data_IF_027545843269
#
_entry.id   IF_027545843269
#
_cell.length_a   1.000
_cell.length_b   1.000
_cell.length_c   1.000
_cell.angle_alpha   90.00
_cell.angle_beta   90.00
_cell.angle_gamma   90.00
#
_symmetry.space_group_name_H-M   'P 1'
#
loop_
_entity.id
_entity.type
_entity.pdbx_description
1 polymer ?
#
# COMPACT_ATOMS: atom_id res chain seq x y z
N UNK A 1 35.84 -22.75 5.37
CA UNK A 1 34.41 -22.66 5.82
C UNK A 1 33.82 -21.45 5.75
N UNK A 2 33.21 -20.83 4.99
CA UNK A 2 32.67 -19.54 5.00
C UNK A 2 31.35 -19.01 6.09
N UNK A 3 31.45 -18.56 7.25
CA UNK A 3 30.31 -18.16 8.31
C UNK A 3 29.79 -17.21 7.86
N UNK A 4 28.90 -17.30 6.99
CA UNK A 4 28.04 -16.26 6.73
C UNK A 4 27.10 -15.96 8.47
N UNK A 5 27.61 -14.61 8.59
CA UNK A 5 27.43 -14.57 10.32
C UNK A 5 25.92 -13.74 9.52
N UNK A 6 24.55 -14.50 10.09
CA UNK A 6 23.10 -13.92 10.15
C UNK A 6 23.37 -13.41 10.99
N UNK A 7 23.92 -12.07 10.92
CA UNK A 7 23.25 -11.63 12.18
C UNK A 7 21.77 -11.19 12.45
N UNK A 8 21.53 -11.90 12.96
CA UNK A 8 19.65 -11.40 13.66
C UNK A 8 19.35 -10.09 13.92
N UNK A 9 18.29 -9.33 13.57
CA UNK A 9 18.38 -8.11 14.06
C UNK A 9 17.62 -7.99 14.85
N UNK A 10 18.88 -6.46 15.79
CA UNK A 10 18.41 -6.38 17.58
C UNK A 10 16.71 -5.51 17.64
N UNK A 11 16.07 -5.56 18.67
CA UNK A 11 14.98 -4.98 18.81
C UNK A 11 15.32 -4.15 18.43
N UNK A 12 16.14 -3.25 18.38
CA UNK A 12 16.43 -1.58 18.53
C UNK A 12 15.86 -1.51 16.74
N UNK A 13 17.27 -2.66 15.94
CA UNK A 13 16.50 -2.17 14.34
C UNK A 13 15.26 -2.67 13.93
N UNK A 14 14.41 -3.44 14.68
CA UNK A 14 13.17 -3.90 14.22
C UNK A 14 12.32 -2.51 14.77
N UNK A 15 12.54 -1.78 15.86
CA UNK A 15 12.24 -0.75 15.96
C UNK A 15 11.82 0.50 15.00
N UNK A 16 13.51 0.54 14.58
CA UNK A 16 13.57 2.02 13.74
C UNK A 16 12.76 1.03 12.58
N UNK A 17 12.57 0.27 11.89
CA UNK A 17 12.16 -0.10 10.59
C UNK A 17 10.72 0.15 11.07
N UNK A 18 10.35 -0.45 11.96
CA UNK A 18 8.69 -0.22 12.41
C UNK A 18 8.59 1.76 12.04
N UNK A 19 8.86 2.41 12.62
CA UNK A 19 8.70 3.73 12.74
C UNK A 19 8.77 4.14 11.62
N UNK A 20 10.09 3.78 10.60
CA UNK A 20 10.03 3.99 9.36
C UNK A 20 8.77 3.61 8.09
N UNK A 21 8.58 2.66 8.73
CA UNK A 21 7.28 1.83 7.74
C UNK A 21 6.15 2.46 8.41
N UNK A 22 5.43 3.06 9.48
CA UNK A 22 4.16 3.53 9.81
C UNK A 22 4.15 5.20 9.42
N UNK A 23 5.58 5.46 9.18
CA UNK A 23 5.82 6.99 7.68
C UNK A 23 5.63 6.50 6.70
N UNK A 24 5.95 5.75 6.25
CA UNK A 24 5.73 5.33 4.94
C UNK A 24 4.46 4.84 4.60
N UNK A 25 4.03 4.03 5.19
CA UNK A 25 2.43 3.50 5.26
C UNK A 25 1.47 4.74 5.23
N UNK A 26 1.93 5.68 6.08
CA UNK A 26 1.14 6.81 6.38
C UNK A 26 1.20 7.60 4.96
N UNK A 27 1.95 7.63 4.44
CA UNK A 27 2.54 8.64 2.80
C UNK A 27 1.54 7.81 1.80
N UNK A 28 2.35 6.53 1.93
CA UNK A 28 1.66 5.37 0.74
C UNK A 28 -0.26 5.64 1.09
N UNK A 29 -0.70 5.72 1.96
CA UNK A 29 -2.09 5.94 2.12
C UNK A 29 -2.65 6.76 1.74
N UNK A 30 -2.07 8.36 2.10
CA UNK A 30 -2.37 9.77 1.68
C UNK A 30 -2.46 9.43 -0.26
N UNK A 31 -1.50 8.85 -1.07
CA UNK A 31 -1.96 8.85 -2.25
C UNK A 31 -2.55 7.73 -2.78
N UNK A 32 -2.89 6.90 -1.98
CA UNK A 32 -4.32 5.75 -1.82
C UNK A 32 -5.72 6.39 -2.14
N UNK A 33 -5.99 7.42 -1.11
CA UNK A 33 -7.12 7.89 -1.15
C UNK A 33 -7.20 8.86 -1.57
N UNK A 34 -6.29 9.55 -2.36
CA UNK A 34 -6.57 11.24 -3.63
C UNK A 34 -6.43 10.45 -4.36
N UNK A 35 -5.75 8.72 -4.47
CA UNK A 35 -6.85 8.13 -6.06
C UNK A 35 -7.92 7.78 -6.23
N UNK A 36 -8.40 7.56 -5.23
CA UNK A 36 -9.69 6.56 -5.04
C UNK A 36 -11.03 7.80 -5.01
N UNK A 37 -10.32 8.65 -4.34
CA UNK A 37 -11.16 10.39 -4.30
C UNK A 37 -11.59 10.81 -5.79
N UNK A 38 -9.87 10.98 -6.30
CA UNK A 38 -10.21 11.28 -7.28
C UNK A 38 -10.81 11.03 -8.87
N UNK A 39 -11.18 9.52 -8.49
CA UNK A 39 -12.16 8.88 -9.26
C UNK A 39 -14.04 9.07 -9.87
N UNK A 40 -14.27 9.23 -10.76
CA UNK A 40 -15.43 9.97 -11.47
C UNK A 40 -16.56 8.80 -11.32
N UNK A 41 -17.63 8.75 -10.07
CA UNK A 41 -18.90 7.95 -10.43
C UNK A 41 -19.16 7.09 -11.34
N UNK A 42 -19.57 6.41 -11.56
CA UNK A 42 -20.19 5.90 -12.56
C UNK A 42 -19.09 5.99 -13.72
N UNK A 43 -17.77 6.39 -13.55
CA UNK A 43 -17.07 5.73 -14.90
C UNK A 43 -16.18 4.37 -14.01
N UNK A 44 -15.70 3.25 -14.65
CA UNK A 44 -15.22 2.08 -14.65
C UNK A 44 -14.17 1.98 -15.18
N UNK A 45 -13.72 2.52 -16.61
CA UNK A 45 -12.71 2.73 -17.31
C UNK A 45 -11.74 3.98 -16.68
N UNK A 46 -10.66 3.42 -17.29
CA UNK A 46 -9.36 4.04 -17.48
C UNK A 46 -8.71 5.04 -16.07
N UNK A 47 -7.90 5.82 -16.23
CA UNK A 47 -7.36 6.49 -14.79
C UNK A 47 -7.55 7.32 -15.29
N UNK A 48 -8.53 8.45 -14.79
CA UNK A 48 -8.13 10.01 -15.16
C UNK A 48 -7.17 10.77 -15.32
N UNK A 49 -7.22 11.92 -15.55
CA UNK A 49 -6.01 12.55 -15.93
C UNK A 49 -5.45 12.91 -14.16
N UNK A 50 -6.37 12.91 -13.37
CA UNK A 50 -5.94 13.43 -12.01
C UNK A 50 -5.22 12.15 -11.24
N UNK A 51 -6.22 10.99 -11.61
CA UNK A 51 -5.31 9.63 -10.86
C UNK A 51 -4.21 9.17 -11.63
N UNK A 52 -3.86 9.72 -12.60
CA UNK A 52 -2.91 9.55 -13.43
C UNK A 52 -1.75 10.85 -12.87
N UNK A 53 -1.92 11.92 -12.33
CA UNK A 53 -1.00 12.78 -11.81
C UNK A 53 -0.56 12.18 -10.59
N UNK A 54 -1.49 11.81 -9.38
CA UNK A 54 -1.77 11.04 -8.38
C UNK A 54 -0.48 9.93 -8.03
N UNK A 55 -0.31 9.45 -9.04
CA UNK A 55 0.00 7.86 -9.58
C UNK A 55 1.78 8.48 -9.85
N UNK A 56 1.41 9.24 -10.75
CA UNK A 56 3.18 9.95 -11.10
C UNK A 56 3.45 10.27 -9.79
N UNK A 57 3.02 11.02 -8.91
CA UNK A 57 3.63 11.86 -7.54
C UNK A 57 4.13 10.89 -6.70
N UNK A 58 3.05 10.02 -6.43
CA UNK A 58 3.74 8.67 -5.33
C UNK A 58 5.03 7.80 -5.95
N UNK A 59 4.66 8.00 -7.42
CA UNK A 59 6.47 7.76 -8.12
C UNK A 59 8.18 8.24 -7.87
N UNK A 60 7.36 9.67 -7.70
CA UNK A 60 8.30 10.71 -7.49
C UNK A 60 8.78 10.25 -5.82
N UNK A 61 7.91 10.24 -4.90
CA UNK A 61 8.13 9.51 -3.91
C UNK A 61 8.50 8.15 -3.37
N UNK A 62 8.65 7.19 -5.00
CA UNK A 62 9.56 6.02 -4.82
C UNK A 62 8.93 4.91 -4.43
N UNK A 63 7.60 5.58 -4.43
CA UNK A 63 6.22 4.45 -4.36
C UNK A 63 5.98 4.02 -5.27
N UNK A 64 5.52 2.66 -5.72
CA UNK A 64 5.54 1.88 -6.78
C UNK A 64 3.78 2.60 -7.29
N UNK A 65 4.09 3.20 -8.97
CA UNK A 65 2.51 3.34 -9.22
C UNK A 65 1.89 2.46 -9.57
N UNK A 66 1.74 1.27 -9.43
CA UNK A 66 1.13 0.10 -9.94
C UNK A 66 0.19 -0.47 -8.40
N UNK A 67 1.31 -0.14 -7.17
CA UNK A 67 0.67 -0.13 -6.25
C UNK A 67 -0.09 0.95 -5.81
N UNK A 68 -0.19 2.00 -5.70
CA UNK A 68 -0.95 2.66 -5.72
C UNK A 68 -2.68 3.00 -6.73
N UNK A 69 -2.23 2.51 -7.83
CA UNK A 69 -3.34 2.41 -8.45
C UNK A 69 -4.12 1.05 -8.15
N UNK A 70 -3.47 -0.18 -8.06
CA UNK A 70 -3.97 -1.15 -7.02
C UNK A 70 -5.24 -0.99 -6.23
N UNK A 71 -4.24 -0.74 -4.82
CA UNK A 71 -4.86 -0.23 -3.78
C UNK A 71 -5.53 1.07 -3.60
N UNK A 72 -5.75 2.27 -4.54
CA UNK A 72 -6.25 3.26 -4.87
C UNK A 72 -8.09 2.45 -5.37
N UNK A 73 -7.92 1.66 -6.60
CA UNK A 73 -8.69 1.15 -6.82
C UNK A 73 -10.08 0.05 -5.97
N UNK A 74 -9.22 -0.58 -5.25
CA UNK A 74 -9.69 -1.45 -4.25
C UNK A 74 -10.27 -0.40 -3.16
N UNK A 75 -9.85 0.56 -2.26
CA UNK A 75 -10.31 1.37 -1.63
C UNK A 75 -11.33 2.24 -2.09
N UNK A 76 -11.47 2.37 -3.31
CA UNK A 76 -12.90 2.87 -4.09
C UNK A 76 -14.12 1.98 -3.98
N UNK A 77 -13.35 0.56 -4.12
CA UNK A 77 -14.26 -0.42 -4.24
C UNK A 77 -15.37 -0.16 -3.00
N UNK A 78 -14.18 -0.78 -2.04
CA UNK A 78 -14.27 -1.21 -0.34
C UNK A 78 -15.40 0.06 -0.29
N UNK A 79 -14.94 1.47 -0.49
CA UNK A 79 -16.43 2.88 0.12
C UNK A 79 -17.19 2.92 -0.85
N UNK A 80 -17.34 2.35 -2.11
CA UNK A 80 -18.73 1.82 -2.50
C UNK A 80 -19.67 0.78 -2.24
N UNK A 81 -18.99 -0.34 -1.98
CA UNK A 81 -19.42 -1.47 -1.37
C UNK A 81 -20.33 -1.28 -0.39
N UNK A 82 -21.75 -2.11 -0.37
CA UNK A 82 -23.04 -2.08 0.58
C UNK A 82 -22.79 -3.53 1.17
N UNK A 83 -22.82 -4.48 0.65
CA UNK A 83 -22.74 -5.60 1.09
C UNK A 83 -21.25 -5.99 2.07
N UNK A 84 -21.91 -6.23 3.02
CA UNK A 84 -20.72 -6.78 4.45
C UNK A 84 -19.29 -7.44 3.96
N UNK A 85 -19.76 -8.81 3.23
CA UNK A 85 -19.15 -9.76 3.11
C UNK A 85 -18.29 -9.45 2.15
N UNK A 86 -18.47 -9.15 0.81
CA UNK A 86 -17.96 -8.57 0.15
C UNK A 86 -16.89 -7.81 0.04
N UNK A 87 -17.64 -6.52 1.04
CA UNK A 87 -16.53 -5.32 1.47
C UNK A 87 -15.40 -5.90 2.72
N UNK A 88 -15.73 -7.36 3.37
CA UNK A 88 -14.59 -7.88 4.13
C UNK A 88 -13.67 -8.87 2.56
N UNK A 89 -14.04 -8.98 1.79
CA UNK A 89 -12.79 -9.87 0.77
C UNK A 89 -12.18 -8.77 -0.24
N UNK A 90 -12.68 -7.35 -0.01
CA UNK A 90 -12.12 -5.85 -0.70
C UNK A 90 -11.15 -5.92 -0.02
N UNK A 91 -11.31 -5.42 1.48
CA UNK A 91 -10.38 -5.34 2.58
C UNK A 91 -9.14 -6.57 2.71
N UNK A 92 -9.48 -7.62 2.65
CA UNK A 92 -8.59 -8.79 2.74
C UNK A 92 -7.51 -8.90 1.91
N UNK A 93 -8.10 -8.82 0.19
CA UNK A 93 -7.44 -8.36 -0.61
C UNK A 93 -6.43 -6.56 -1.04
N UNK A 94 -7.21 -5.35 -0.26
CA UNK A 94 -6.14 -4.42 -0.05
C UNK A 94 -5.57 -4.77 1.16
N UNK A 95 -5.46 -5.42 2.23
CA UNK A 95 -4.24 -6.10 3.08
C UNK A 95 -3.11 -7.03 2.37
N UNK A 96 -3.87 -7.79 1.50
CA UNK A 96 -2.85 -8.77 1.42
C UNK A 96 -2.15 -8.03 0.37
N UNK A 97 -2.30 -6.93 -0.60
CA UNK A 97 -1.37 -6.26 -1.51
C UNK A 97 -0.16 -5.16 -0.30
N UNK A 98 -0.42 -4.46 0.63
CA UNK A 98 -0.21 -3.74 1.66
C UNK A 98 1.41 -4.91 1.78
N UNK A 99 0.72 -5.87 2.59
CA UNK A 99 1.85 -6.76 3.08
C UNK A 99 2.73 -7.30 2.62
N UNK A 100 2.64 -7.80 1.13
CA UNK A 100 3.16 -8.03 0.05
C UNK A 100 4.18 -7.09 -0.56
N UNK A 101 4.03 -5.41 -0.44
CA UNK A 101 4.54 -4.45 -0.42
C UNK A 101 5.68 -4.50 0.68
N UNK A 102 5.23 -4.59 1.83
CA UNK A 102 5.80 -4.32 3.18
C UNK A 102 7.13 -5.70 2.91
N UNK A 103 6.68 -6.65 2.73
CA UNK A 103 7.46 -8.04 2.52
C UNK A 103 8.79 -7.32 1.88
N UNK A 104 8.42 -7.42 0.40
CA UNK A 104 9.15 -6.62 -0.74
C UNK A 104 10.58 -5.92 0.03
N UNK A 105 10.01 -5.35 0.76
CA UNK A 105 10.63 -4.06 1.77
C UNK A 105 11.80 -4.82 2.99
N UNK A 106 11.40 -6.02 3.30
CA UNK A 106 12.07 -6.16 4.36
C UNK A 106 11.53 -6.28 5.85
N UNK A 107 9.74 -6.16 5.83
CA UNK A 107 9.41 -5.01 6.93
C UNK A 107 7.75 -5.99 7.52
N UNK A 108 8.17 -7.51 6.87
CA UNK A 108 6.92 -8.44 7.22
C UNK A 108 7.47 -8.83 8.66
N UNK A 109 8.34 -8.85 9.16
CA UNK A 109 8.76 -8.86 11.22
C UNK A 109 8.02 -7.52 12.00
N UNK A 110 7.35 -6.39 10.94
CA UNK A 110 6.58 -5.45 11.70
C UNK A 110 4.87 -5.84 11.55
N UNK A 111 4.79 -6.37 11.15
CA UNK A 111 3.38 -7.42 11.09
C UNK A 111 3.20 -8.64 11.64
N UNK A 112 4.07 -8.86 12.25
CA UNK A 112 4.14 -10.41 13.43
C UNK A 112 3.67 -9.66 15.25
#
# INVERSE_FOLDING_TARGET
MSASSHMKETAEDLAVKEKAWVWNKRELMSYVTQYAEAAIPGKVSKPNKKQKAIAQDAGKAKFPVTLVRKLGNLQRRINGEEDEVQRGYLSTEFQTHLRAYADGLGLLQVFS
#
